data_IF_731802814290
#
_entry.id   IF_731802814290
#
_cell.length_a   1.000
_cell.length_b   1.000
_cell.length_c   1.000
_cell.angle_alpha   90.00
_cell.angle_beta   90.00
_cell.angle_gamma   90.00
#
_symmetry.space_group_name_H-M   'P 1'
#
loop_
_entity.id
_entity.type
_entity.pdbx_description
1 polymer ?
#
# COMPACT_ATOMS: atom_id res chain seq x y z
N UNK A 1 -26.00 42.46 -51.67
CA UNK A 1 -24.94 42.47 -51.09
C UNK A 1 -24.76 42.31 -49.88
N UNK A 2 -25.33 41.68 -49.31
CA UNK A 2 -24.95 40.17 -48.81
C UNK A 2 -24.73 40.30 -47.12
N UNK A 3 -24.87 39.63 -45.81
CA UNK A 3 -24.40 38.71 -45.53
C UNK A 3 -23.71 38.50 -44.29
N UNK A 4 -23.32 38.86 -42.89
CA UNK A 4 -23.97 37.95 -41.96
C UNK A 4 -22.63 36.92 -41.60
N UNK A 5 -22.91 36.51 -40.35
CA UNK A 5 -21.73 35.31 -39.85
C UNK A 5 -20.19 35.32 -39.80
N UNK A 6 -19.98 35.66 -38.49
CA UNK A 6 -19.58 34.84 -37.23
C UNK A 6 -18.87 33.81 -37.79
N UNK A 7 -17.89 33.59 -37.87
CA UNK A 7 -16.42 32.34 -38.58
C UNK A 7 -16.13 31.81 -37.28
N UNK A 8 -16.96 31.11 -36.75
CA UNK A 8 -15.66 30.43 -35.79
C UNK A 8 -14.95 29.29 -36.38
N UNK A 9 -13.41 29.25 -35.84
CA UNK A 9 -12.54 28.67 -36.66
C UNK A 9 -13.02 27.28 -36.30
N UNK A 10 -12.85 25.76 -37.51
CA UNK A 10 -13.02 24.82 -37.34
C UNK A 10 -12.10 23.81 -36.33
N UNK A 11 -13.54 23.11 -35.93
CA UNK A 11 -12.45 21.70 -34.79
C UNK A 11 -11.59 20.96 -35.73
N UNK A 12 -11.19 20.18 -34.96
CA UNK A 12 -10.45 18.74 -35.49
C UNK A 12 -8.83 19.18 -35.59
N UNK A 13 -8.06 19.60 -34.77
CA UNK A 13 -6.93 19.03 -34.53
C UNK A 13 -6.32 18.75 -33.17
N UNK A 14 -6.94 18.04 -32.25
CA UNK A 14 -6.78 17.51 -31.05
C UNK A 14 -5.67 16.68 -31.48
N UNK A 15 -4.75 16.84 -30.60
CA UNK A 15 -3.50 16.06 -30.55
C UNK A 15 -3.61 14.84 -29.88
N UNK A 16 -3.76 13.73 -30.37
CA UNK A 16 -3.47 12.43 -29.52
C UNK A 16 -3.37 12.68 -28.20
N UNK A 17 -3.57 12.63 -27.20
CA UNK A 17 -3.42 12.58 -25.61
C UNK A 17 -2.95 11.34 -25.45
N UNK A 18 -2.26 11.08 -26.05
CA UNK A 18 -1.54 9.84 -25.25
C UNK A 18 -1.11 9.61 -23.58
N UNK A 19 -2.08 10.15 -22.86
CA UNK A 19 -2.01 10.13 -21.55
C UNK A 19 -0.81 8.67 -20.74
N UNK A 20 0.09 8.83 -21.27
CA UNK A 20 1.11 8.53 -20.19
C UNK A 20 0.57 8.20 -18.50
N UNK A 21 -0.37 7.36 -17.94
CA UNK A 21 -0.92 7.23 -16.91
C UNK A 21 0.27 6.81 -16.24
N UNK A 22 0.80 8.29 -15.58
CA UNK A 22 1.62 7.64 -14.32
C UNK A 22 0.59 7.68 -13.11
N UNK A 23 0.74 5.80 -13.56
CA UNK A 23 0.36 4.74 -12.44
C UNK A 23 1.37 4.80 -11.67
N UNK A 24 1.14 5.70 -10.52
CA UNK A 24 1.88 6.05 -8.97
C UNK A 24 1.06 5.42 -8.54
N UNK A 25 2.12 3.71 -8.21
CA UNK A 25 2.08 3.01 -7.86
C UNK A 25 1.18 3.31 -6.19
N UNK A 26 -0.14 3.65 -6.01
CA UNK A 26 -0.36 4.29 -4.42
C UNK A 26 -0.16 2.99 -3.58
N UNK A 27 1.26 2.76 -3.52
CA UNK A 27 1.64 1.60 -2.30
C UNK A 27 1.07 2.20 -0.71
N UNK A 28 -0.44 1.90 -0.49
CA UNK A 28 -0.71 1.87 0.84
C UNK A 28 -0.15 0.96 2.33
N UNK A 29 0.59 1.40 3.47
CA UNK A 29 0.16 0.56 4.33
C UNK A 29 -0.35 0.99 5.55
N UNK A 30 -0.98 0.43 6.12
CA UNK A 30 -1.92 0.84 7.24
C UNK A 30 -1.93 0.16 8.66
N UNK A 31 -1.43 0.68 9.29
CA UNK A 31 -2.32 -0.28 10.57
C UNK A 31 -3.35 -0.38 10.79
N UNK A 32 -4.41 -1.43 11.13
CA UNK A 32 -5.61 -1.08 11.73
C UNK A 32 -5.49 -2.16 12.99
N UNK A 33 -5.46 -0.96 13.96
CA UNK A 33 -5.83 -1.22 15.56
C UNK A 33 -6.94 -2.16 15.70
N UNK A 34 -8.08 -2.00 15.33
CA UNK A 34 -9.51 -2.34 15.41
C UNK A 34 -9.35 -3.63 15.22
N UNK A 35 -8.50 -4.39 14.29
CA UNK A 35 -8.35 -5.94 13.45
C UNK A 35 -7.15 -6.17 14.15
N UNK A 36 -6.68 -5.49 14.74
CA UNK A 36 -4.58 -6.17 15.04
C UNK A 36 -4.16 -6.61 13.86
N UNK A 37 -3.91 -5.77 12.56
CA UNK A 37 -3.01 -6.05 11.83
C UNK A 37 -2.43 -5.17 10.92
N UNK A 38 -1.80 -4.90 10.20
CA UNK A 38 -0.99 -4.40 9.34
C UNK A 38 -2.00 -4.84 7.75
N UNK A 39 -2.29 -3.78 7.20
CA UNK A 39 -2.55 -3.98 5.73
C UNK A 39 -1.57 -3.39 4.99
N UNK A 40 -1.46 -3.97 3.64
CA UNK A 40 -0.75 -3.67 2.74
C UNK A 40 -1.23 -3.16 1.80
N UNK A 41 -1.52 -2.24 0.84
CA UNK A 41 -2.46 -2.08 -0.30
C UNK A 41 -1.72 -1.56 -1.54
N UNK A 42 -1.62 -2.48 -3.06
CA UNK A 42 -0.70 -1.76 -4.33
C UNK A 42 -1.87 -2.03 -5.76
N UNK A 43 -1.50 -1.16 -6.27
CA UNK A 43 -1.96 -1.33 -7.48
C UNK A 43 -1.07 -2.24 -8.52
N UNK A 44 -1.38 -2.94 -8.92
CA UNK A 44 -0.59 -3.52 -10.43
C UNK A 44 -1.68 -3.59 -11.39
N UNK A 45 -1.26 -2.65 -11.90
CA UNK A 45 -2.26 -1.80 -13.17
C UNK A 45 -3.76 -1.64 -12.77
N UNK A 46 -4.71 -1.66 -13.33
CA UNK A 46 -6.09 -1.55 -12.87
C UNK A 46 -6.60 -2.25 -12.03
N UNK A 47 -5.84 -3.30 -11.03
CA UNK A 47 -6.37 -4.53 -10.50
C UNK A 47 -5.27 -3.83 -9.11
N UNK A 48 -6.90 -3.60 -7.91
CA UNK A 48 -6.35 -3.50 -6.47
C UNK A 48 -5.73 -4.50 -5.85
N UNK A 49 -4.60 -4.69 -5.34
CA UNK A 49 -4.00 -5.83 -4.12
C UNK A 49 -3.53 -5.71 -2.82
N UNK A 50 -4.18 -6.36 -2.00
CA UNK A 50 -3.74 -6.63 -0.46
C UNK A 50 -3.38 -7.40 0.35
N UNK A 51 -2.79 -7.13 0.81
CA UNK A 51 -1.52 -8.55 1.73
C UNK A 51 -2.38 -7.81 3.12
N UNK A 52 -3.03 -8.68 3.83
CA UNK A 52 -2.84 -8.36 5.73
C UNK A 52 -1.84 -9.35 5.89
N UNK A 53 -1.31 -8.88 6.81
CA UNK A 53 -0.24 -9.80 8.41
C UNK A 53 -0.82 -8.74 9.35
N UNK A 54 -1.85 -10.35 10.34
CA UNK A 54 -2.44 -10.30 11.91
C UNK A 54 -1.04 -10.11 12.51
N UNK A 55 -1.13 -9.10 13.58
CA UNK A 55 -0.26 -8.50 14.02
C UNK A 55 0.25 -9.65 15.15
N UNK A 56 -0.55 -10.84 15.88
CA UNK A 56 -0.31 -12.04 16.50
C UNK A 56 0.95 -12.87 15.29
N UNK A 57 1.21 -12.66 14.28
CA UNK A 57 2.20 -13.51 13.67
C UNK A 57 3.45 -12.39 13.10
N UNK A 58 3.37 -11.53 13.55
CA UNK A 58 4.73 -10.82 13.17
C UNK A 58 5.68 -11.32 15.00
N UNK A 59 6.69 -11.66 14.68
CA UNK A 59 7.57 -12.39 15.47
C UNK A 59 8.82 -11.38 15.69
N UNK A 60 8.89 -10.63 14.91
CA UNK A 60 10.10 -9.07 15.08
C UNK A 60 9.37 -7.97 14.30
N UNK A 61 9.34 -6.60 14.70
CA UNK A 61 9.17 -6.06 14.06
C UNK A 61 10.90 -4.58 14.19
N UNK A 62 10.82 -3.99 13.05
CA UNK A 62 12.18 -2.70 13.45
C UNK A 62 11.63 -1.88 12.54
N UNK A 63 11.82 -0.49 12.55
CA UNK A 63 11.68 0.82 12.20
C UNK A 63 12.99 1.88 11.62
N UNK A 64 13.62 1.78 10.87
CA UNK A 64 14.49 2.45 10.49
C UNK A 64 13.91 4.08 10.18
N UNK A 65 14.20 4.77 10.67
CA UNK A 65 13.21 6.61 10.98
C UNK A 65 14.73 7.34 10.78
N UNK A 66 14.77 8.16 9.86
CA UNK A 66 15.98 8.99 9.53
C UNK A 66 15.17 10.44 9.19
N UNK A 67 15.94 11.40 10.07
CA UNK A 67 15.31 13.15 9.62
C UNK A 67 15.51 12.98 8.02
N UNK A 68 14.17 13.75 7.48
CA UNK A 68 14.16 14.04 5.97
C UNK A 68 14.88 12.92 5.18
N UNK A 69 14.65 11.39 5.63
CA UNK A 69 14.71 10.20 5.16
C UNK A 69 13.33 9.94 4.77
N UNK A 70 13.42 8.75 4.00
CA UNK A 70 12.05 7.80 4.04
C UNK A 70 12.62 6.78 5.09
N UNK A 71 11.28 6.51 6.11
CA UNK A 71 11.45 5.55 7.22
C UNK A 71 10.91 3.93 6.39
N UNK A 72 11.55 2.90 7.17
CA UNK A 72 11.75 1.92 6.89
C UNK A 72 10.95 0.94 7.92
N UNK A 73 10.11 0.20 7.13
CA UNK A 73 9.58 -0.58 8.63
C UNK A 73 10.27 -2.45 7.87
N UNK A 74 10.09 -2.95 8.70
CA UNK A 74 10.73 -4.38 8.59
C UNK A 74 10.00 -5.23 9.58
N UNK A 75 9.18 -6.31 9.37
CA UNK A 75 8.62 -7.31 9.89
C UNK A 75 8.89 -8.69 9.82
N UNK A 76 9.30 -9.16 10.63
CA UNK A 76 9.77 -10.93 10.48
C UNK A 76 7.75 -11.33 11.02
N UNK A 77 7.65 -12.59 10.22
CA UNK A 77 6.47 -13.21 10.41
C UNK A 77 6.59 -14.45 10.70
N UNK A 78 5.49 -15.07 11.60
CA UNK A 78 5.70 -16.74 11.83
C UNK A 78 4.84 -17.20 10.66
N UNK A 79 4.37 -16.44 9.95
CA UNK A 79 3.40 -17.32 8.74
C UNK A 79 3.02 -16.28 7.83
N UNK A 80 2.74 -16.99 6.62
CA UNK A 80 2.58 -16.16 5.52
C UNK A 80 1.60 -15.47 5.84
N UNK A 81 1.60 -14.01 4.81
CA UNK A 81 0.90 -12.87 4.71
C UNK A 81 -0.58 -13.47 3.98
N UNK A 82 -1.81 -12.88 4.85
CA UNK A 82 -3.13 -13.18 3.54
C UNK A 82 -3.12 -12.24 2.39
N UNK A 83 -3.49 -12.96 1.41
CA UNK A 83 -3.59 -12.54 -0.17
C UNK A 83 -5.22 -11.97 -0.55
N UNK A 84 -4.85 -10.66 -1.20
CA UNK A 84 -6.78 -10.29 -1.43
C UNK A 84 -6.57 -9.44 -2.56
N UNK A 85 -7.82 -9.74 -3.25
CA UNK A 85 -7.77 -8.57 -4.83
C UNK A 85 -9.16 -7.62 -4.59
N UNK A 86 -9.15 -6.66 -4.75
CA UNK A 86 -10.15 -5.66 -5.08
C UNK A 86 -11.17 -6.22 -6.16
N UNK A 87 -12.16 -6.22 -5.89
CA UNK A 87 -13.52 -6.90 -6.85
C UNK A 87 -13.77 -5.14 -7.55
N UNK A 88 -13.93 -4.88 -9.10
CA UNK A 88 -14.52 -3.78 -8.95
C UNK A 88 -15.72 -3.20 -8.53
N UNK A 89 -16.28 -2.29 -8.34
CA UNK A 89 -17.64 -2.18 -7.55
C UNK A 89 -18.80 -2.20 -8.48
N UNK A 90 -19.64 -3.01 -8.29
CA UNK A 90 -20.54 -2.87 -8.84
C UNK A 90 -21.38 -1.36 -8.44
N UNK A 91 -22.07 -0.64 -9.82
CA UNK A 91 -23.00 0.97 -8.94
C UNK A 91 -23.26 0.58 -8.03
N UNK A 92 -23.62 1.12 -6.94
CA UNK A 92 -23.97 1.33 -5.49
C UNK A 92 -22.89 0.54 -4.58
N UNK A 93 -21.93 -0.03 -4.45
CA UNK A 93 -21.94 -0.90 -3.71
C UNK A 93 -19.93 -0.40 -3.34
N UNK A 94 -19.39 -0.60 -2.03
CA UNK A 94 -18.08 -0.18 -1.53
C UNK A 94 -17.31 -1.58 -1.90
N UNK A 95 -15.99 -1.28 -2.13
CA UNK A 95 -14.95 -1.62 -2.48
C UNK A 95 -15.31 -2.80 -2.07
N UNK A 96 -15.41 -3.64 -2.50
CA UNK A 96 -15.46 -5.66 -1.75
C UNK A 96 -13.61 -5.89 -1.92
N UNK A 97 -13.08 -6.71 -1.13
CA UNK A 97 -12.16 -7.88 -1.10
C UNK A 97 -12.50 -9.22 -1.45
N UNK A 98 -11.85 -9.55 -2.10
CA UNK A 98 -11.93 -11.51 -1.75
C UNK A 98 -10.72 -12.31 -2.00
N UNK A 99 -10.37 -13.05 -0.94
CA UNK A 99 -8.99 -13.89 -0.55
C UNK A 99 -8.55 -13.95 -2.20
N UNK A 100 -7.51 -13.84 -2.54
CA UNK A 100 -6.96 -14.55 -3.68
C UNK A 100 -5.32 -14.87 -3.55
N UNK A 101 -5.15 -16.21 -4.84
CA UNK A 101 -3.48 -16.49 -4.33
C UNK A 101 -2.97 -15.46 -4.36
N UNK A 102 -1.36 -15.65 -3.89
CA UNK A 102 -0.50 -15.00 -4.03
C UNK A 102 0.04 -14.56 -4.99
N UNK A 103 0.72 -13.02 -4.91
CA UNK A 103 1.22 -12.64 -6.22
C UNK A 103 2.11 -12.06 -6.57
N UNK A 104 2.83 -12.35 -5.36
CA UNK A 104 4.20 -12.05 -5.47
C UNK A 104 5.35 -13.48 -5.95
N UNK A 105 4.69 -14.13 -7.07
CA UNK A 105 5.68 -15.30 -7.66
C UNK A 105 5.90 -16.14 -6.41
N UNK A 106 5.08 -16.03 -5.43
CA UNK A 106 5.51 -17.47 -3.76
C UNK A 106 6.69 -16.48 -2.87
N UNK A 107 7.39 -14.72 -3.58
CA UNK A 107 8.48 -14.79 -2.73
C UNK A 107 7.87 -14.17 -1.46
N UNK A 108 6.35 -13.67 -1.06
CA UNK A 108 5.65 -13.63 0.37
C UNK A 108 5.40 -14.82 0.67
N UNK A 109 5.20 -15.80 0.28
CA UNK A 109 5.47 -17.04 0.86
C UNK A 109 6.30 -17.67 1.72
N UNK A 110 7.10 -17.27 1.01
CA UNK A 110 8.61 -17.95 1.06
C UNK A 110 9.46 -16.95 2.41
N UNK A 111 8.99 -15.69 1.92
CA UNK A 111 10.23 -14.53 2.39
C UNK A 111 9.72 -14.67 3.97
N UNK A 112 9.85 -14.87 5.12
CA UNK A 112 9.59 -14.54 6.41
C UNK A 112 10.01 -12.99 6.83
N UNK A 113 11.01 -12.34 5.70
CA UNK A 113 10.54 -11.08 6.31
C UNK A 113 10.57 -9.93 5.35
N UNK A 114 9.56 -8.98 5.69
CA UNK A 114 9.08 -8.14 4.57
C UNK A 114 9.90 -6.67 5.13
N UNK A 115 10.06 -5.94 3.50
CA UNK A 115 10.45 -4.32 4.40
C UNK A 115 9.11 -3.75 3.62
N UNK A 116 8.69 -2.39 4.17
CA UNK A 116 8.35 -1.30 3.28
C UNK A 116 8.54 -0.16 3.48
N UNK A 117 8.85 0.83 2.13
CA UNK A 117 9.25 2.52 2.69
C UNK A 117 8.37 2.82 2.96
N UNK A 118 8.08 4.18 3.54
CA UNK A 118 7.34 5.17 3.42
C UNK A 118 7.70 6.71 3.61
N UNK A 119 7.29 7.61 2.86
CA UNK A 119 7.60 9.36 2.50
C UNK A 119 8.07 10.01 4.43
N UNK A 120 8.98 10.78 3.85
CA UNK A 120 9.52 11.21 5.45
C UNK A 120 8.37 11.78 6.41
N UNK A 121 8.93 11.20 7.61
CA UNK A 121 7.67 11.33 8.73
C UNK A 121 6.35 11.20 8.87
N UNK A 122 6.05 9.88 7.63
CA UNK A 122 4.74 9.35 7.73
C UNK A 122 4.67 7.48 8.69
N UNK A 123 5.97 7.37 8.86
CA UNK A 123 6.71 6.06 9.53
C UNK A 123 6.38 6.64 11.07
N UNK A 124 6.94 7.70 11.67
CA UNK A 124 7.17 8.22 12.46
C UNK A 124 6.35 8.15 13.42
N UNK A 125 4.85 8.82 13.50
CA UNK A 125 3.98 9.12 14.06
C UNK A 125 3.15 7.64 14.27
N UNK A 126 2.75 7.49 13.07
CA UNK A 126 2.09 6.11 12.93
C UNK A 126 2.61 4.59 13.94
N UNK A 127 4.31 4.30 13.49
CA UNK A 127 5.09 3.60 14.59
C UNK A 127 4.75 3.71 16.40
N UNK A 128 5.26 5.15 16.58
CA UNK A 128 4.94 5.60 18.18
C UNK A 128 3.65 5.17 19.09
N UNK A 129 2.53 5.35 17.78
CA UNK A 129 1.26 4.95 17.92
C UNK A 129 0.94 3.21 18.19
N UNK A 130 1.87 2.77 17.03
CA UNK A 130 1.60 1.35 17.08
C UNK A 130 2.12 0.87 18.15
N UNK A 131 2.96 0.75 18.77
CA UNK A 131 4.14 0.53 20.27
C UNK A 131 2.73 1.16 21.31
N UNK A 132 2.63 1.96 21.53
CA UNK A 132 1.77 2.33 22.59
C UNK A 132 0.56 1.71 22.44
N UNK A 133 -0.20 1.51 21.30
CA UNK A 133 -1.23 0.53 21.32
C UNK A 133 -1.15 -1.33 21.28
N UNK A 134 0.32 -1.37 21.55
CA UNK A 134 0.16 -3.36 21.53
C UNK A 134 1.37 -3.45 22.13
N UNK A 135 1.60 -4.09 23.59
CA UNK A 135 2.55 -4.21 24.05
C UNK A 135 3.30 -4.98 23.91
N UNK A 136 2.99 -6.37 22.89
CA UNK A 136 3.51 -7.34 22.29
C UNK A 136 4.62 -6.76 21.44
N UNK A 137 4.51 -5.75 20.80
CA UNK A 137 5.12 -5.18 19.43
C UNK A 137 5.78 -4.46 20.16
N UNK A 138 5.54 -3.41 21.18
CA UNK A 138 6.88 -2.57 21.65
C UNK A 138 7.37 -3.70 22.23
N UNK A 139 7.21 -5.18 22.91
CA UNK A 139 8.35 -5.31 23.30
C UNK A 139 9.02 -6.19 21.87
N UNK A 140 8.26 -6.74 21.12
CA UNK A 140 9.52 -6.63 20.02
C UNK A 140 10.29 -5.63 19.43
N UNK A 141 10.04 -4.85 19.27
CA UNK A 141 10.86 -3.36 18.81
C UNK A 141 11.97 -3.06 19.25
N UNK A 142 12.21 -3.69 20.52
CA UNK A 142 13.24 -3.37 21.75
C UNK A 142 14.10 -4.77 21.15
N UNK A 143 13.56 -5.66 20.79
CA UNK A 143 14.50 -6.76 20.46
C UNK A 143 16.09 -6.34 19.35
N UNK A 144 16.86 -7.36 19.53
CA UNK A 144 17.95 -6.93 17.85
C UNK A 144 16.62 -7.87 16.62
N UNK A 145 16.70 -7.22 15.70
CA UNK A 145 15.88 -7.14 14.55
C UNK A 145 17.04 -8.74 14.19
N UNK A 146 16.13 -10.03 13.48
CA UNK A 146 16.67 -10.93 12.94
C UNK A 146 17.69 -10.40 11.95
N UNK A 147 18.85 -10.94 11.46
CA UNK A 147 20.01 -10.80 10.44
C UNK A 147 19.56 -12.22 9.37
N UNK A 148 19.44 -11.50 8.13
CA UNK A 148 19.29 -12.06 7.39
C UNK A 148 20.56 -13.18 7.10
#
# INVERSE_FOLDING_TARGET
MEENSQGSPPFDEIPDMESESSLQCELTAKFSYAKKKLVWKFFEGPLKRKMEVSWSDITAIEAVMTPNEPGRLRVQLAKPPLFFRGITPQPGKHSNWEPADDFTDGEALVCMIHEITFPPGVLDKNYEELLMNDERLAELSRRPFPKP
#
